data_IF_957975975054
#
_entry.id   IF_957975975054
#
_cell.length_a   1.000
_cell.length_b   1.000
_cell.length_c   1.000
_cell.angle_alpha   90.00
_cell.angle_beta   90.00
_cell.angle_gamma   90.00
#
_symmetry.space_group_name_H-M   'P 1'
#
loop_
_entity.id
_entity.type
_entity.pdbx_description
1 polymer ?
#
# COMPACT_ATOMS: atom_id res chain seq x y z
N UNK A 1 -4.61 -0.79 -14.12
CA UNK A 1 -4.34 -1.03 -13.23
C UNK A 1 -3.04 -0.90 -12.68
N UNK A 2 -2.64 0.95 -12.01
CA UNK A 2 -1.57 1.38 -11.33
C UNK A 2 -1.06 1.05 -9.75
N UNK A 3 -0.31 0.48 -9.95
CA UNK A 3 0.62 -0.20 -8.97
C UNK A 3 1.32 0.62 -8.07
N UNK A 4 1.82 1.57 -9.07
CA UNK A 4 2.93 2.76 -9.05
C UNK A 4 3.23 3.31 -7.38
N UNK A 5 2.25 3.65 -7.15
CA UNK A 5 1.86 4.18 -6.36
C UNK A 5 2.47 3.70 -4.61
N UNK A 6 1.49 2.61 -4.43
CA UNK A 6 1.88 1.46 -3.63
C UNK A 6 3.32 1.02 -3.10
N UNK A 7 3.59 0.87 -4.53
CA UNK A 7 4.97 0.23 -4.75
C UNK A 7 6.32 1.87 -4.42
N UNK A 8 6.12 2.05 -4.49
CA UNK A 8 6.98 4.21 -4.09
C UNK A 8 6.75 4.09 -2.94
N UNK A 9 4.90 3.86 -2.57
CA UNK A 9 5.54 3.59 -0.85
C UNK A 9 6.01 2.90 -0.23
N UNK A 10 5.89 1.85 -0.58
CA UNK A 10 6.57 0.56 0.11
C UNK A 10 7.97 0.77 0.33
N UNK A 11 8.67 1.05 -0.69
CA UNK A 11 9.81 1.30 -1.09
C UNK A 11 10.46 2.74 -0.28
N UNK A 12 9.49 3.72 0.20
CA UNK A 12 9.99 4.62 0.80
C UNK A 12 9.59 4.42 2.28
N UNK A 13 9.13 3.40 2.88
CA UNK A 13 8.19 4.03 4.27
C UNK A 13 8.96 2.30 5.09
N UNK A 14 8.11 1.41 4.22
CA UNK A 14 8.36 -0.19 4.42
C UNK A 14 9.70 -1.15 4.27
N UNK A 15 10.13 -0.59 2.99
CA UNK A 15 11.06 -1.72 2.52
C UNK A 15 12.56 -1.61 3.79
N UNK A 16 12.19 -3.26 4.25
CA UNK A 16 13.32 -3.58 4.82
C UNK A 16 14.00 -4.84 4.22
N UNK A 17 15.01 -5.43 4.28
CA UNK A 17 15.67 -6.39 4.09
C UNK A 17 15.17 -7.67 4.00
N UNK A 18 14.22 -7.45 4.77
CA UNK A 18 13.14 -8.77 4.90
C UNK A 18 11.78 -8.64 4.10
N UNK A 19 11.91 -7.82 3.57
CA UNK A 19 10.59 -7.53 3.05
C UNK A 19 10.46 -8.42 1.54
N UNK A 20 9.04 -8.73 1.36
CA UNK A 20 8.45 -9.71 0.34
C UNK A 20 7.58 -9.07 -0.13
N UNK A 21 7.31 -8.59 -1.83
CA UNK A 21 6.35 -8.27 -2.27
C UNK A 21 5.76 -9.51 -2.87
N UNK A 22 4.59 -9.54 -3.05
CA UNK A 22 3.68 -10.76 -3.72
C UNK A 22 2.47 -9.84 -4.41
N UNK A 23 2.24 -9.69 -5.71
CA UNK A 23 1.04 -9.58 -6.69
C UNK A 23 0.00 -10.13 -6.35
N UNK A 24 -1.02 -9.97 -5.62
CA UNK A 24 -2.38 -10.41 -5.32
C UNK A 24 -3.70 -10.17 -6.10
N UNK A 25 -4.53 -10.89 -6.37
CA UNK A 25 -5.56 -10.92 -7.40
C UNK A 25 -7.19 -11.19 -6.45
N UNK A 26 -6.95 -11.11 -5.17
CA UNK A 26 -8.36 -11.18 -4.51
C UNK A 26 -7.59 -10.51 -2.97
N UNK A 27 -8.89 -10.04 -2.48
CA UNK A 27 -10.19 -9.61 -2.83
C UNK A 27 -10.02 -9.32 -4.36
N UNK A 28 -9.24 -8.37 -4.71
CA UNK A 28 -9.02 -7.55 -5.61
C UNK A 28 -7.52 -7.24 -5.95
N UNK A 29 -7.14 -6.91 -7.07
CA UNK A 29 -5.72 -6.70 -7.35
C UNK A 29 -5.08 -5.97 -7.17
N UNK A 30 -3.86 -5.85 -6.49
CA UNK A 30 -3.09 -5.57 -5.14
C UNK A 30 -1.94 -5.94 -4.85
N UNK A 31 -1.33 -5.48 -3.74
CA UNK A 31 0.38 -6.34 -3.21
C UNK A 31 0.58 -6.52 -1.94
N UNK A 32 0.42 -7.79 -1.73
CA UNK A 32 1.09 -7.95 -0.11
C UNK A 32 2.45 -7.50 0.08
N UNK A 33 2.40 -7.40 1.05
CA UNK A 33 3.89 -7.02 1.95
C UNK A 33 4.07 -8.24 2.56
N UNK A 34 4.79 -8.70 2.89
CA UNK A 34 5.04 -9.73 4.05
C UNK A 34 6.35 -9.49 4.60
N UNK A 35 7.00 -8.36 6.09
CA UNK A 35 7.85 -8.47 6.22
C UNK A 35 7.83 -9.11 8.07
N UNK A 36 8.84 -10.50 8.01
CA UNK A 36 8.80 -11.63 9.01
C UNK A 36 7.49 -12.18 9.17
N UNK A 37 6.80 -12.05 10.66
CA UNK A 37 5.51 -12.45 11.12
C UNK A 37 4.48 -11.61 10.19
N UNK A 38 4.73 -10.65 10.02
CA UNK A 38 3.58 -9.23 9.77
C UNK A 38 3.51 -9.29 8.19
N UNK A 39 2.03 -9.13 8.04
CA UNK A 39 1.39 -9.01 6.62
C UNK A 39 0.64 -7.89 6.57
N UNK A 40 0.62 -7.31 5.47
CA UNK A 40 0.35 -6.41 5.22
C UNK A 40 -0.80 -6.04 3.78
N UNK A 41 -1.90 -5.98 3.37
CA UNK A 41 -2.56 -6.02 2.05
C UNK A 41 -2.62 -4.63 1.23
N UNK A 42 -1.99 -4.31 0.30
CA UNK A 42 -2.54 -2.64 -0.16
C UNK A 42 -3.05 -2.81 -1.39
N UNK A 43 -4.24 -2.13 -1.82
CA UNK A 43 -5.33 -2.02 -2.83
C UNK A 43 -5.23 -0.47 -3.45
N UNK A 44 -5.35 -0.53 -4.78
CA UNK A 44 -5.32 0.76 -5.75
C UNK A 44 -6.99 1.14 -5.03
N UNK A 45 -7.30 2.70 -5.49
CA UNK A 45 -8.51 2.87 -5.42
C UNK A 45 -8.93 2.80 -6.52
N UNK A 46 -10.26 2.02 -6.76
CA UNK A 46 -10.82 2.46 -8.10
C UNK A 46 -11.51 4.07 -8.15
N UNK A 47 -11.49 5.11 -7.53
CA UNK A 47 -11.89 6.04 -7.58
C UNK A 47 -11.16 7.33 -8.17
N UNK A 48 -9.73 7.33 -7.30
CA UNK A 48 -8.38 7.67 -7.35
C UNK A 48 -7.52 7.31 -7.47
N UNK A 49 -7.05 7.99 -8.42
CA UNK A 49 -5.42 7.25 -8.85
C UNK A 49 -4.10 7.75 -7.37
N UNK A 50 -4.06 8.74 -6.83
CA UNK A 50 -3.39 8.82 -5.54
C UNK A 50 -4.00 8.67 -4.47
N UNK A 51 -4.97 7.69 -4.24
CA UNK A 51 -5.12 6.76 -3.24
C UNK A 51 -5.10 5.70 -3.40
N UNK A 52 -4.83 4.59 -1.88
CA UNK A 52 -4.78 2.88 -1.88
C UNK A 52 -5.21 3.21 -0.79
N UNK A 53 -5.52 1.94 -0.20
CA UNK A 53 -5.64 1.31 0.63
C UNK A 53 -4.56 0.66 1.44
N UNK A 54 -4.02 0.09 2.99
CA UNK A 54 -3.69 -0.58 3.07
C UNK A 54 -4.67 -1.36 4.28
N UNK A 55 -5.11 -2.88 4.59
CA UNK A 55 -5.40 -3.63 5.47
C UNK A 55 -4.25 -4.45 6.04
N UNK A 56 -3.88 -3.96 7.14
CA UNK A 56 -3.21 -4.73 8.47
C UNK A 56 -3.73 -5.07 9.56
N UNK A 57 -3.89 -6.49 9.68
CA UNK A 57 -4.20 -6.89 10.63
C UNK A 57 -5.93 -6.49 10.73
N UNK A 58 -6.87 -6.03 12.08
CA UNK A 58 -7.96 -5.58 12.02
C UNK A 58 -7.85 -4.09 11.85
N UNK A 59 -6.83 -3.50 11.06
CA UNK A 59 -6.56 -2.11 10.86
C UNK A 59 -6.94 -1.86 9.46
N UNK A 60 -7.45 -0.54 9.15
CA UNK A 60 -7.19 -0.22 7.37
C UNK A 60 -7.30 1.35 7.40
N UNK A 61 -6.08 1.42 6.77
CA UNK A 61 -5.15 2.84 6.50
C UNK A 61 -5.74 2.89 4.97
N UNK A 62 -5.90 4.39 4.89
CA UNK A 62 -6.11 5.15 3.43
C UNK A 62 -4.73 6.23 3.71
N UNK A 63 -4.19 6.07 2.13
CA UNK A 63 -2.98 6.35 1.88
C UNK A 63 -3.34 7.73 0.55
N UNK A 64 -3.08 8.51 1.11
CA UNK A 64 -3.08 9.95 -0.37
C UNK A 64 -1.80 10.22 -0.49
N UNK A 65 -1.37 9.82 -1.98
CA UNK A 65 -0.42 10.46 -1.98
C UNK A 65 -0.67 12.49 -3.07
N UNK A 66 0.21 12.92 -2.27
CA UNK A 66 0.07 14.62 -2.83
C UNK A 66 1.37 14.70 -3.83
N UNK A 67 0.49 15.25 -5.06
CA UNK A 67 1.93 14.99 -6.19
C UNK A 67 2.86 16.88 -6.17
N UNK A 68 2.14 17.66 -5.46
CA UNK A 68 3.03 18.83 -5.21
C UNK A 68 4.18 18.75 -4.46
N UNK A 69 3.68 18.00 -3.17
CA UNK A 69 4.90 17.80 -1.86
C UNK A 69 5.11 16.54 -1.82
N UNK A 70 5.23 15.92 -2.89
CA UNK A 70 5.56 14.49 -3.09
C UNK A 70 5.70 13.31 -1.89
N UNK A 71 4.44 13.54 -1.08
CA UNK A 71 4.09 12.75 0.04
C UNK A 71 3.06 12.28 0.33
N UNK A 72 3.28 10.97 1.20
CA UNK A 72 2.27 10.61 1.53
C UNK A 72 1.56 10.74 2.77
N UNK A 73 0.10 11.24 2.83
CA UNK A 73 -0.65 11.41 3.90
C UNK A 73 -1.26 9.96 4.28
N UNK A 74 -1.14 9.22 5.67
CA UNK A 74 -1.92 8.09 5.86
C UNK A 74 -3.16 8.37 7.15
N UNK A 75 -4.30 8.43 6.95
CA UNK A 75 -5.61 8.05 8.37
C UNK A 75 -5.86 6.81 8.47
N UNK A 76 -6.17 6.18 9.67
CA UNK A 76 -6.76 5.39 10.16
C UNK A 76 -8.35 5.55 9.64
N UNK A 77 -8.93 4.33 9.44
CA UNK A 77 -10.38 4.38 9.30
C UNK A 77 -11.14 3.14 10.51
#
# INVERSE_FOLDING_TARGET
MNLQLIKKYIAAYLSTPTTRLTTVSAPMAGIQLQNGDEESFFYPSTTDENLFFEEYGEHVYTHTYDPATRSFKTTEK
#
